data_IF_927224232525
#
_entry.id   IF_927224232525
#
_cell.length_a   1.000
_cell.length_b   1.000
_cell.length_c   1.000
_cell.angle_alpha   90.00
_cell.angle_beta   90.00
_cell.angle_gamma   90.00
#
_symmetry.space_group_name_H-M   'P 1'
#
loop_
_entity.id
_entity.type
_entity.pdbx_description
1 polymer ?
#
# COMPACT_ATOMS: atom_id res chain seq x y z
N UNK A 1 -42.89 79.85 22.71
CA UNK A 1 -42.56 78.84 23.48
C UNK A 1 -41.07 78.67 22.68
N UNK A 2 -40.15 79.06 23.55
CA UNK A 2 -38.62 78.50 23.77
C UNK A 2 -38.57 77.81 22.64
N UNK A 3 -37.37 77.73 21.40
CA UNK A 3 -35.46 77.60 21.97
C UNK A 3 -35.18 78.13 20.55
N UNK A 4 -33.94 78.84 20.72
CA UNK A 4 -32.97 79.28 19.53
C UNK A 4 -32.50 77.76 19.10
N UNK A 5 -31.61 77.62 18.10
CA UNK A 5 -30.24 78.01 17.53
C UNK A 5 -29.99 78.31 16.22
N UNK A 6 -29.61 79.54 15.84
CA UNK A 6 -28.63 79.88 14.28
C UNK A 6 -27.04 78.80 14.49
N UNK A 7 -26.17 78.20 13.76
CA UNK A 7 -25.67 79.30 12.83
C UNK A 7 -24.58 78.33 11.76
N UNK A 8 -24.22 78.70 10.49
CA UNK A 8 -22.97 79.31 9.38
C UNK A 8 -21.90 77.95 9.92
N UNK A 9 -21.33 77.02 9.08
CA UNK A 9 -20.30 77.09 7.75
C UNK A 9 -18.83 77.99 8.31
N UNK A 10 -18.16 77.16 7.53
CA UNK A 10 -16.73 77.42 6.84
C UNK A 10 -16.28 75.93 6.46
N UNK A 11 -16.07 75.75 4.83
CA UNK A 11 -15.22 75.04 4.51
C UNK A 11 -13.64 76.03 4.50
N UNK A 12 -12.70 75.70 4.22
CA UNK A 12 -11.69 74.62 3.42
C UNK A 12 -10.40 73.88 4.62
N UNK A 13 -9.97 72.78 3.89
CA UNK A 13 -8.08 72.47 4.11
C UNK A 13 -7.87 71.82 3.70
N UNK A 14 -6.92 71.47 2.95
CA UNK A 14 -6.19 70.70 2.14
C UNK A 14 -5.52 69.43 2.48
N UNK A 15 -5.23 68.49 1.52
CA UNK A 15 -4.04 67.49 1.19
C UNK A 15 -3.73 66.61 1.97
N UNK A 16 -2.99 65.70 1.65
CA UNK A 16 -1.91 64.44 2.45
C UNK A 16 -2.62 63.42 3.06
N UNK A 17 -2.13 62.16 3.02
CA UNK A 17 -0.71 61.31 2.86
C UNK A 17 -1.55 60.06 2.50
N UNK A 18 -1.31 59.50 1.28
CA UNK A 18 -1.54 57.93 0.39
C UNK A 18 -0.28 57.01 1.38
N UNK A 19 -0.53 56.09 2.29
CA UNK A 19 0.34 55.12 2.69
C UNK A 19 -0.78 53.46 2.12
N UNK A 20 -0.05 52.75 2.11
CA UNK A 20 -0.86 51.48 1.55
C UNK A 20 0.10 50.18 2.20
N UNK A 21 -0.88 49.68 3.40
CA UNK A 21 -0.28 48.93 4.47
C UNK A 21 -0.03 47.65 2.93
N UNK A 22 1.30 47.15 2.47
CA UNK A 22 1.97 46.02 2.05
C UNK A 22 1.96 45.35 2.78
N UNK A 23 0.90 44.33 3.00
CA UNK A 23 0.92 42.76 4.05
C UNK A 23 2.63 42.31 3.16
N UNK A 24 3.70 42.33 3.90
CA UNK A 24 4.74 41.37 3.52
C UNK A 24 4.36 39.97 3.33
N UNK A 25 3.83 39.16 2.20
CA UNK A 25 3.95 37.81 2.43
C UNK A 25 4.98 37.53 2.46
N UNK A 26 5.73 36.41 3.75
CA UNK A 26 6.72 35.45 3.91
C UNK A 26 6.26 34.46 2.81
N UNK A 27 7.68 34.22 1.91
CA UNK A 27 7.63 33.47 0.68
C UNK A 27 7.04 31.86 1.64
N UNK A 28 6.28 31.09 1.35
CA UNK A 28 5.62 30.04 1.63
C UNK A 28 6.85 29.29 0.98
N UNK A 29 7.97 28.78 1.80
CA UNK A 29 8.82 27.93 1.07
C UNK A 29 8.44 26.53 0.93
N UNK A 30 7.58 26.34 -0.71
CA UNK A 30 6.95 25.12 -0.82
C UNK A 30 8.38 24.38 -1.56
N UNK A 31 8.93 23.40 -0.27
CA UNK A 31 9.53 22.40 -0.09
C UNK A 31 8.83 21.41 -1.12
N UNK A 32 9.69 21.52 -1.95
CA UNK A 32 9.05 20.59 -3.25
C UNK A 32 9.02 18.99 -2.52
N UNK A 33 8.35 18.71 -1.87
CA UNK A 33 8.13 16.93 -1.97
C UNK A 33 8.45 16.56 -2.85
N UNK A 34 9.38 15.74 -3.43
CA UNK A 34 9.57 15.01 -4.48
C UNK A 34 8.17 13.83 -4.81
N UNK A 35 7.34 14.22 -5.19
CA UNK A 35 6.63 13.45 -5.83
C UNK A 35 7.09 11.48 -5.94
N UNK A 36 6.33 10.69 -5.50
CA UNK A 36 6.82 9.79 -5.35
C UNK A 36 6.79 9.21 -7.16
N UNK A 37 8.47 8.96 -7.46
CA UNK A 37 7.95 8.85 -9.15
C UNK A 37 8.35 7.35 -9.34
N UNK A 38 7.90 6.89 -10.41
CA UNK A 38 8.60 5.81 -10.57
C UNK A 38 9.45 6.09 -11.79
N UNK A 39 10.53 5.31 -11.08
CA UNK A 39 11.94 5.06 -11.94
C UNK A 39 12.30 3.96 -12.93
N UNK A 40 12.13 3.78 -14.54
CA UNK A 40 11.88 2.65 -15.13
C UNK A 40 13.54 2.07 -14.44
N UNK A 41 13.52 0.35 -13.34
CA UNK A 41 15.11 -0.30 -13.57
C UNK A 41 15.41 -0.54 -14.82
N UNK A 42 16.71 -0.38 -15.00
CA UNK A 42 16.94 -0.95 -16.04
C UNK A 42 17.47 -2.84 -16.19
N UNK A 43 17.30 -3.12 -14.94
CA UNK A 43 17.23 -4.54 -14.56
C UNK A 43 15.58 -5.19 -14.19
N UNK A 44 15.00 -5.64 -13.98
CA UNK A 44 13.72 -6.85 -13.29
C UNK A 44 14.10 -6.42 -11.94
N UNK A 45 12.86 -6.31 -11.59
CA UNK A 45 12.47 -6.44 -9.96
C UNK A 45 12.29 -7.59 -9.55
N UNK A 46 13.07 -8.91 -10.03
CA UNK A 46 12.51 -10.07 -10.22
C UNK A 46 12.44 -11.17 -8.80
N UNK A 47 11.79 -11.36 -7.72
CA UNK A 47 11.67 -11.86 -6.88
C UNK A 47 11.19 -13.33 -6.29
N UNK A 48 9.80 -13.55 -6.98
CA UNK A 48 9.76 -15.19 -7.65
C UNK A 48 10.04 -15.89 -8.56
N UNK A 49 10.30 -14.95 -9.85
CA UNK A 49 10.25 -15.19 -11.37
C UNK A 49 10.41 -14.57 -12.17
N UNK A 50 11.38 -14.12 -12.95
CA UNK A 50 11.42 -13.43 -14.16
C UNK A 50 9.75 -12.96 -15.04
N UNK A 51 9.34 -14.72 -15.10
CA UNK A 51 8.20 -14.42 -15.98
C UNK A 51 7.03 -14.05 -15.27
N UNK A 52 6.92 -13.37 -14.20
CA UNK A 52 5.89 -12.54 -13.30
C UNK A 52 6.45 -10.73 -13.71
N UNK A 53 7.32 -11.18 -14.45
CA UNK A 53 7.50 -9.24 -15.08
C UNK A 53 7.12 -9.02 -16.29
N UNK A 54 5.86 -7.87 -15.95
CA UNK A 54 5.79 -7.60 -17.12
C UNK A 54 6.00 -6.13 -17.93
N UNK A 55 6.46 -5.68 -19.27
CA UNK A 55 6.91 -4.60 -19.59
C UNK A 55 6.34 -3.49 -19.49
N UNK A 56 5.10 -3.50 -18.96
CA UNK A 56 3.75 -2.35 -18.57
C UNK A 56 3.50 -2.47 -17.63
N UNK A 57 2.88 -1.44 -17.07
CA UNK A 57 2.22 -1.61 -15.55
C UNK A 57 0.57 -2.73 -15.70
N UNK A 58 0.68 -3.75 -14.55
CA UNK A 58 -0.30 -4.65 -14.24
C UNK A 58 -1.20 -4.16 -13.56
N UNK A 59 -2.18 -3.99 -13.22
CA UNK A 59 -3.51 -3.55 -12.47
C UNK A 59 -3.88 -5.01 -11.75
N UNK A 60 -4.16 -5.30 -10.94
CA UNK A 60 -4.70 -6.84 -9.93
C UNK A 60 -5.93 -6.00 -9.31
N UNK A 61 -6.99 -6.97 -9.41
CA UNK A 61 -8.43 -6.67 -8.58
C UNK A 61 -8.11 -7.77 -7.54
N UNK A 62 -8.10 -7.46 -6.37
CA UNK A 62 -7.82 -8.68 -5.48
C UNK A 62 -9.71 -8.46 -4.59
N UNK A 63 -10.09 -9.84 -5.42
CA UNK A 63 -11.49 -10.09 -4.96
C UNK A 63 -11.84 -10.96 -3.70
N UNK A 64 -12.31 -10.52 -2.82
CA UNK A 64 -12.71 -11.55 -1.10
C UNK A 64 -14.22 -11.81 -1.31
N UNK A 65 -13.98 -13.36 -1.45
CA UNK A 65 -15.14 -14.06 -1.46
C UNK A 65 -15.40 -14.11 0.63
N UNK A 66 -16.76 -13.08 0.32
CA UNK A 66 -17.67 -12.95 1.72
C UNK A 66 -18.27 -14.17 1.56
N UNK A 67 -18.22 -15.33 2.86
CA UNK A 67 -18.73 -16.45 3.71
C UNK A 67 -19.03 -17.64 2.26
N UNK A 68 -17.95 -18.52 2.89
CA UNK A 68 -18.52 -19.92 3.27
C UNK A 68 -17.25 -20.06 4.32
N UNK A 69 -17.37 -20.33 5.34
CA UNK A 69 -16.87 -20.75 6.57
C UNK A 69 -15.30 -20.77 6.32
N UNK A 70 -14.31 -20.53 7.39
CA UNK A 70 -12.71 -20.42 7.86
C UNK A 70 -12.06 -20.35 6.98
N UNK A 71 -11.69 -20.12 5.80
CA UNK A 71 -10.23 -20.63 4.79
C UNK A 71 -9.54 -19.60 4.59
N UNK A 72 -10.08 -18.32 4.70
CA UNK A 72 -8.87 -17.53 3.81
C UNK A 72 -8.77 -17.18 2.35
N UNK A 73 -9.53 -17.88 1.62
CA UNK A 73 -9.28 -18.37 -0.04
C UNK A 73 -10.01 -16.32 -0.68
N UNK A 74 -9.23 -15.81 -1.17
CA UNK A 74 -9.17 -15.33 -1.77
C UNK A 74 -8.92 -15.14 -3.57
N UNK A 75 -9.49 -14.27 -4.63
CA UNK A 75 -8.62 -14.66 -5.73
C UNK A 75 -8.50 -13.76 -6.36
N UNK A 76 -7.27 -13.46 -7.21
CA UNK A 76 -6.39 -12.12 -7.72
C UNK A 76 -7.26 -12.17 -9.46
N UNK A 77 -7.21 -11.09 -9.83
CA UNK A 77 -8.14 -11.09 -11.36
C UNK A 77 -7.23 -9.78 -11.98
N UNK A 78 -6.83 -10.13 -13.59
CA UNK A 78 -6.46 -8.86 -13.58
C UNK A 78 -8.11 -8.12 -13.88
N UNK A 79 -7.96 -6.41 -14.66
CA UNK A 79 -9.10 -5.67 -14.91
C UNK A 79 -10.46 -6.23 -15.37
N UNK A 80 -9.92 -7.32 -16.74
CA UNK A 80 -11.31 -7.83 -17.30
C UNK A 80 -11.64 -9.08 -16.83
N UNK A 81 -11.05 -9.50 -15.43
CA UNK A 81 -11.67 -10.15 -14.23
C UNK A 81 -11.09 -11.91 -14.63
N UNK A 82 -9.82 -11.68 -15.82
CA UNK A 82 -9.38 -13.51 -15.74
C UNK A 82 -8.93 -13.77 -14.73
N UNK A 83 -8.58 -15.25 -13.99
CA UNK A 83 -8.15 -15.17 -12.65
C UNK A 83 -6.53 -15.52 -13.16
N UNK A 84 -5.77 -14.39 -12.59
CA UNK A 84 -4.46 -14.48 -12.32
C UNK A 84 -3.76 -15.22 -11.28
N UNK A 85 -4.36 -15.32 -10.20
CA UNK A 85 -3.73 -16.52 -8.84
C UNK A 85 -5.29 -16.87 -7.88
N UNK A 86 -5.05 -17.82 -7.32
CA UNK A 86 -5.75 -18.19 -5.91
C UNK A 86 -5.12 -18.06 -4.94
N UNK A 87 -5.35 -17.91 -3.93
CA UNK A 87 -4.94 -17.97 -2.84
C UNK A 87 -5.63 -19.40 -1.96
N UNK A 88 -5.21 -19.68 -1.38
CA UNK A 88 -5.40 -21.27 -0.44
C UNK A 88 -5.16 -21.10 1.06
N UNK A 89 -5.87 -21.24 1.77
CA UNK A 89 -5.26 -21.68 3.44
C UNK A 89 -5.36 -23.73 3.11
N UNK A 90 -4.57 -23.60 4.34
CA UNK A 90 -4.73 -25.35 4.81
C UNK A 90 -5.47 -25.35 5.82
N UNK A 91 -6.43 -26.65 5.64
CA UNK A 91 -7.11 -27.28 6.67
C UNK A 91 -7.22 -26.84 7.99
N UNK A 92 -7.75 -26.45 8.84
CA UNK A 92 -7.78 -26.52 10.52
C UNK A 92 -6.69 -26.49 11.68
N UNK A 93 -5.74 -27.33 10.89
CA UNK A 93 -4.29 -27.27 11.63
C UNK A 93 -3.20 -26.30 11.73
N UNK A 94 -3.03 -25.34 10.58
CA UNK A 94 -2.61 -24.67 10.05
C UNK A 94 -3.09 -23.01 9.73
N UNK A 95 -3.36 -22.86 10.59
CA UNK A 95 -4.07 -21.34 10.80
C UNK A 95 -2.82 -20.42 10.36
N UNK A 96 -1.70 -20.56 10.16
CA UNK A 96 -0.49 -19.91 9.93
C UNK A 96 0.38 -19.86 8.83
N UNK A 97 -0.77 -20.79 7.73
CA UNK A 97 -0.23 -20.82 6.52
C UNK A 97 -0.67 -20.97 4.85
N UNK A 98 -0.70 -19.96 3.85
CA UNK A 98 -1.00 -19.63 2.54
C UNK A 98 -0.39 -20.16 1.73
N UNK A 99 -1.08 -20.88 0.60
CA UNK A 99 -0.58 -20.82 -0.72
C UNK A 99 -1.16 -20.32 -1.60
N UNK A 100 0.02 -19.58 -2.65
CA UNK A 100 -0.31 -18.96 -3.82
C UNK A 100 -0.32 -19.63 -5.03
N UNK A 101 -1.43 -19.84 -5.64
CA UNK A 101 -1.57 -20.64 -6.69
C UNK A 101 -2.01 -20.47 -7.96
N UNK A 102 -1.32 -20.50 -9.27
CA UNK A 102 -1.19 -19.83 -10.95
C UNK A 102 -3.10 -20.27 -10.92
N UNK A 103 -3.31 -19.68 -12.34
CA UNK A 103 -4.27 -19.71 -12.51
C UNK A 103 -4.82 -21.45 -12.98
N UNK A 104 -3.68 -22.51 -13.27
CA UNK A 104 -3.48 -23.91 -13.44
C UNK A 104 -4.02 -24.40 -11.83
N UNK A 105 -3.95 -23.85 -10.65
CA UNK A 105 -3.91 -24.50 -9.33
C UNK A 105 -2.37 -25.17 -9.10
N UNK A 106 -1.49 -24.43 -9.48
CA UNK A 106 0.15 -24.97 -9.86
C UNK A 106 0.39 -24.43 -8.17
N UNK A 107 0.96 -24.28 -7.10
CA UNK A 107 1.98 -23.93 -6.33
C UNK A 107 2.84 -22.48 -7.08
N UNK A 108 2.59 -21.54 -6.72
CA UNK A 108 3.84 -20.36 -6.92
C UNK A 108 4.74 -20.25 -5.77
N UNK A 109 4.43 -19.76 -4.60
CA UNK A 109 5.07 -19.67 -3.26
C UNK A 109 3.71 -20.05 -2.47
N UNK A 110 4.51 -20.38 -0.98
CA UNK A 110 4.19 -20.61 0.17
C UNK A 110 4.09 -19.82 1.31
N UNK A 111 3.19 -19.34 2.48
CA UNK A 111 3.51 -18.02 2.71
C UNK A 111 2.93 -18.62 4.23
N UNK A 112 4.15 -18.32 5.15
CA UNK A 112 4.12 -18.96 6.75
C UNK A 112 4.37 -18.08 7.67
N UNK A 113 3.72 -17.79 8.69
CA UNK A 113 3.88 -17.09 9.97
C UNK A 113 4.56 -17.84 10.91
N UNK A 114 5.42 -17.20 11.57
CA UNK A 114 6.21 -17.65 12.61
C UNK A 114 5.67 -17.15 13.77
N UNK A 115 4.96 -17.77 14.54
CA UNK A 115 4.17 -17.17 16.40
C UNK A 115 5.48 -17.29 16.68
N UNK A 116 6.22 -18.41 17.09
CA UNK A 116 7.20 -18.10 18.06
C UNK A 116 8.19 -16.89 18.19
N UNK A 117 7.69 -15.73 16.88
CA UNK A 117 8.99 -14.76 16.92
C UNK A 117 7.89 -13.19 17.34
N UNK A 118 9.16 -12.45 18.48
CA UNK A 118 8.90 -11.26 18.94
C UNK A 118 8.16 -9.97 17.82
N UNK A 119 8.53 -10.76 16.71
CA UNK A 119 8.17 -9.53 15.61
C UNK A 119 6.76 -10.39 14.74
N UNK A 120 6.52 -11.73 14.75
CA UNK A 120 5.24 -12.50 14.08
C UNK A 120 5.81 -12.49 12.85
N UNK A 121 6.73 -12.65 12.20
CA UNK A 121 7.72 -12.43 10.97
C UNK A 121 6.89 -13.37 10.14
N UNK A 122 6.80 -13.16 9.07
CA UNK A 122 6.37 -13.99 7.66
C UNK A 122 7.14 -14.34 6.55
N UNK A 123 7.50 -15.88 6.42
CA UNK A 123 8.24 -16.34 5.58
C UNK A 123 7.68 -16.64 4.74
N UNK A 124 7.79 -16.11 3.03
CA UNK A 124 7.94 -16.71 1.74
C UNK A 124 8.45 -17.91 0.81
N UNK A 125 7.72 -18.81 0.53
CA UNK A 125 8.99 -19.84 0.32
C UNK A 125 8.17 -20.36 -1.19
N UNK A 126 9.57 -20.61 -2.40
CA UNK A 126 9.23 -21.00 -3.56
C UNK A 126 8.19 -22.50 -3.23
N UNK A 127 7.39 -22.38 -4.41
CA UNK A 127 6.28 -23.36 -4.59
C UNK A 127 5.67 -23.50 -3.20
N UNK A 128 5.23 -25.18 -2.90
CA UNK A 128 4.48 -25.40 -1.91
C UNK A 128 5.60 -25.96 -0.90
N UNK A 129 6.45 -25.30 -0.21
CA UNK A 129 7.51 -25.82 0.38
C UNK A 129 7.68 -25.14 1.89
N UNK A 130 8.74 -25.62 2.69
CA UNK A 130 8.90 -24.75 3.97
C UNK A 130 10.66 -24.51 4.28
N UNK A 131 11.12 -25.39 3.18
CA UNK A 131 12.53 -25.67 3.34
C UNK A 131 13.41 -24.43 3.27
N UNK A 132 14.26 -24.27 4.38
CA UNK A 132 15.14 -23.14 4.08
C UNK A 132 15.67 -22.21 2.68
N UNK A 133 16.26 -24.13 1.72
CA UNK A 133 17.13 -23.44 0.87
C UNK A 133 15.74 -22.87 -0.40
N UNK A 134 14.29 -22.52 -0.02
CA UNK A 134 13.63 -22.51 -0.58
C UNK A 134 12.85 -21.16 -0.74
N UNK A 135 13.41 -20.88 0.46
CA UNK A 135 13.28 -18.97 1.38
C UNK A 135 13.17 -18.11 0.18
N UNK A 136 12.62 -17.15 -0.44
CA UNK A 136 12.50 -16.35 -1.39
C UNK A 136 12.73 -14.78 -0.55
N UNK A 137 12.09 -14.76 0.58
CA UNK A 137 11.59 -13.40 1.32
C UNK A 137 11.08 -13.45 2.87
N UNK A 138 10.63 -12.67 3.27
CA UNK A 138 10.55 -12.66 4.53
C UNK A 138 10.15 -11.22 5.36
N UNK A 139 8.82 -10.85 6.08
CA UNK A 139 8.16 -10.04 6.25
C UNK A 139 8.18 -9.77 7.43
N UNK A 140 8.78 -8.60 8.31
CA UNK A 140 8.45 -8.07 9.65
C UNK A 140 7.54 -6.81 9.71
N UNK A 141 7.12 -6.68 11.04
CA UNK A 141 6.56 -4.64 11.23
C UNK A 141 7.83 -4.51 11.31
N UNK A 142 8.01 -3.07 10.76
CA UNK A 142 8.88 -2.25 11.47
C UNK A 142 8.34 -1.72 12.62
N UNK A 143 7.66 -1.66 13.41
CA UNK A 143 7.68 -1.72 14.40
C UNK A 143 6.37 -1.95 15.76
N UNK A 144 6.22 -2.47 16.39
CA UNK A 144 5.79 -3.68 17.72
C UNK A 144 4.26 -2.64 17.87
N UNK A 145 4.59 -1.40 17.52
CA UNK A 145 3.44 0.04 17.96
C UNK A 145 3.28 0.99 16.52
N UNK A 146 2.25 0.13 15.72
CA UNK A 146 2.30 1.11 14.61
C UNK A 146 0.48 1.64 14.36
N UNK A 147 0.42 3.20 14.25
CA UNK A 147 -1.10 3.67 14.12
C UNK A 147 -1.30 3.33 12.38
N UNK A 148 0.23 3.18 11.37
CA UNK A 148 -0.10 2.74 10.14
C UNK A 148 0.69 1.68 10.03
N UNK A 149 -0.28 1.14 8.47
CA UNK A 149 0.63 -0.16 7.99
C UNK A 149 2.00 0.00 7.25
N UNK A 150 3.20 -0.41 8.51
CA UNK A 150 4.43 -0.56 7.72
C UNK A 150 5.21 -1.62 8.07
N UNK A 151 5.60 -2.25 6.61
CA UNK A 151 6.58 -3.09 7.02
C UNK A 151 7.60 -3.38 6.39
N UNK A 152 8.59 -4.10 6.70
CA UNK A 152 10.06 -4.09 6.08
C UNK A 152 10.35 -5.75 5.43
N UNK A 153 10.61 -5.67 4.35
CA UNK A 153 10.78 -6.81 3.66
C UNK A 153 12.41 -7.05 3.21
N UNK A 154 13.22 -8.03 3.33
CA UNK A 154 14.24 -8.75 3.46
C UNK A 154 14.37 -10.03 2.46
N UNK A 155 14.89 -10.19 1.25
CA UNK A 155 15.68 -11.04 0.48
C UNK A 155 15.77 -12.18 1.06
N UNK A 156 16.01 -13.17 0.83
CA UNK A 156 16.44 -14.63 1.55
C UNK A 156 18.18 -14.27 1.22
N UNK A 157 18.62 -13.28 0.23
CA UNK A 157 20.03 -13.10 0.07
C UNK A 157 20.91 -12.14 1.35
N UNK A 158 19.34 -11.41 2.23
CA UNK A 158 19.73 -10.00 2.63
C UNK A 158 20.16 -10.58 4.34
N UNK A 159 21.17 -10.99 5.05
CA UNK A 159 20.99 -12.04 5.68
C UNK A 159 21.53 -11.09 7.06
N UNK A 160 21.61 -9.92 6.84
CA UNK A 160 22.24 -8.63 8.16
C UNK A 160 21.16 -8.15 8.48
N UNK A 161 19.93 -7.78 7.50
CA UNK A 161 18.70 -6.91 7.81
C UNK A 161 19.57 -5.54 8.18
N UNK A 162 20.26 -5.24 7.66
CA UNK A 162 20.65 -3.61 8.15
C UNK A 162 19.95 -2.97 7.62
N UNK A 163 19.50 -3.12 6.48
CA UNK A 163 18.13 -2.38 5.13
C UNK A 163 17.26 -2.86 4.72
N UNK A 164 16.76 -2.38 4.85
CA UNK A 164 15.60 -3.89 4.24
C UNK A 164 15.60 -3.39 2.88
N UNK A 165 15.08 -4.61 1.44
CA UNK A 165 15.49 -4.57 0.20
C UNK A 165 13.67 -4.07 -0.08
N UNK A 166 12.93 -4.39 0.51
CA UNK A 166 11.39 -3.53 0.11
C UNK A 166 10.49 -3.03 1.45
N UNK A 167 9.93 -1.98 1.48
CA UNK A 167 8.80 -1.25 2.44
C UNK A 167 7.40 -1.39 1.91
N UNK A 168 6.88 -1.35 2.61
CA UNK A 168 5.06 -1.57 2.61
C UNK A 168 4.89 0.21 3.53
N UNK A 169 4.43 1.14 2.90
CA UNK A 169 3.99 2.34 3.83
C UNK A 169 2.56 2.50 3.69
N UNK A 170 1.26 2.65 4.75
CA UNK A 170 0.34 3.51 4.21
C UNK A 170 -0.70 3.02 4.93
N UNK A 171 -2.38 3.01 4.66
CA UNK A 171 -3.17 2.52 5.26
C UNK A 171 -3.97 1.34 4.86
N UNK A 172 -3.68 0.01 5.26
CA UNK A 172 -4.78 -1.02 4.47
C UNK A 172 -6.12 -0.59 4.35
N UNK A 173 -6.62 -0.23 5.68
CA UNK A 173 -8.42 0.24 6.13
C UNK A 173 -8.89 0.92 4.88
N UNK A 174 -7.62 1.85 4.34
CA UNK A 174 -7.74 3.22 3.28
C UNK A 174 -7.86 2.57 2.43
N UNK A 175 -7.26 1.26 2.04
CA UNK A 175 -6.44 0.82 0.54
C UNK A 175 -5.94 1.64 0.43
N UNK A 176 -4.80 2.57 0.66
CA UNK A 176 -3.71 3.47 0.50
C UNK A 176 -2.26 2.77 0.44
N UNK A 177 -1.71 1.89 1.05
CA UNK A 177 -0.71 0.87 0.84
C UNK A 177 -0.20 1.41 -0.39
N UNK A 178 1.64 1.54 -0.48
CA UNK A 178 2.39 1.85 -1.58
C UNK A 178 3.61 0.93 -1.20
N UNK A 179 4.14 0.30 -2.01
CA UNK A 179 4.77 -0.45 -1.94
C UNK A 179 6.44 -0.40 -2.36
N UNK A 180 7.82 0.20 -1.86
CA UNK A 180 8.82 1.11 -2.19
C UNK A 180 9.86 -0.41 -2.57
N UNK A 181 11.12 0.28 -3.34
CA UNK A 181 12.10 -0.29 -3.12
C UNK A 181 13.17 -0.03 -2.08
N UNK A 182 13.74 -0.54 -1.25
CA UNK A 182 13.94 -0.47 0.11
C UNK A 182 13.44 0.38 0.67
N UNK A 183 14.62 1.69 1.33
CA UNK A 183 13.95 2.91 1.61
C UNK A 183 14.31 4.06 0.46
N UNK A 184 14.08 3.55 -0.72
CA UNK A 184 13.95 5.05 -1.59
C UNK A 184 12.38 5.11 -1.90
N UNK A 185 12.56 6.60 -2.88
CA UNK A 185 10.79 7.10 -3.25
C UNK A 185 10.56 6.53 -4.55
N UNK A 186 11.44 5.18 -5.20
CA UNK A 186 11.24 4.37 -6.00
C UNK A 186 10.09 3.48 -5.65
N UNK A 187 8.87 3.77 -6.25
CA UNK A 187 7.09 2.94 -5.75
C UNK A 187 7.44 1.45 -7.21
N UNK A 188 7.42 0.54 -6.65
CA UNK A 188 6.79 -0.87 -7.56
C UNK A 188 5.66 -1.12 -7.43
N UNK A 189 4.85 -1.14 -6.42
CA UNK A 189 3.29 -0.71 -6.51
C UNK A 189 2.19 -0.08 -5.73
N UNK A 190 1.30 0.01 -6.05
CA UNK A 190 0.05 1.02 -5.34
C UNK A 190 -1.11 0.16 -5.14
N UNK A 191 -1.81 0.58 -3.87
CA UNK A 191 -2.57 0.10 -3.88
C UNK A 191 -3.82 1.23 -3.97
N UNK A 192 -5.26 0.94 -4.71
CA UNK A 192 -5.89 1.85 -4.90
C UNK A 192 -7.46 1.56 -4.38
N UNK A 193 -8.46 2.39 -4.02
CA UNK A 193 -10.00 2.37 -3.24
C UNK A 193 -10.41 1.77 -4.81
N UNK A 194 -11.39 1.07 -5.09
CA UNK A 194 -12.34 0.79 -5.63
C UNK A 194 -13.45 1.05 -5.51
N UNK A 195 -14.05 2.49 -5.58
CA UNK A 195 -15.19 3.12 -5.82
C UNK A 195 -16.09 2.52 -6.43
N UNK A 196 -16.80 1.04 -6.75
CA UNK A 196 -18.06 1.57 -7.46
C UNK A 196 -19.04 1.04 -6.79
N UNK A 197 -20.67 1.35 -7.34
CA UNK A 197 -21.80 0.63 -6.92
C UNK A 197 -21.96 -0.55 -6.13
N UNK A 198 -21.41 -1.39 -7.15
CA UNK A 198 -21.51 -3.04 -6.36
C UNK A 198 -20.18 -3.47 -5.51
N UNK A 199 -19.56 -2.68 -4.99
CA UNK A 199 -18.85 -2.93 -4.06
C UNK A 199 -20.08 -2.24 -2.47
N UNK A 200 -21.09 -1.62 -2.57
CA UNK A 200 -21.94 -1.04 -1.69
C UNK A 200 -22.84 -2.75 -1.37
N UNK A 201 -23.50 -2.86 -2.62
CA UNK A 201 -24.13 -4.06 -2.57
C UNK A 201 -23.90 -5.34 -2.12
N UNK A 202 -22.58 -5.46 -2.52
CA UNK A 202 -22.11 -7.19 -2.88
C UNK A 202 -21.38 -7.46 -1.38
N UNK A 203 -20.93 -6.18 -0.35
CA UNK A 203 -20.35 -6.39 0.38
C UNK A 203 -18.59 -7.17 0.17
N UNK A 204 -18.31 -7.28 -0.76
CA UNK A 204 -17.27 -7.66 -1.46
C UNK A 204 -16.04 -6.70 -1.06
N UNK A 205 -15.15 -6.42 -0.37
CA UNK A 205 -13.95 -5.81 -0.15
C UNK A 205 -12.55 -6.50 -1.08
N UNK A 206 -13.38 -5.41 -2.35
CA UNK A 206 -12.53 -5.24 -3.66
C UNK A 206 -11.56 -3.94 -3.76
N UNK A 207 -10.33 -4.25 -3.86
CA UNK A 207 -9.30 -2.81 -4.04
C UNK A 207 -8.51 -3.68 -5.35
N UNK A 208 -8.21 -1.97 -6.00
CA UNK A 208 -7.28 -2.93 -6.99
C UNK A 208 -5.89 -2.11 -6.45
N UNK A 209 -4.60 -3.01 -7.04
CA UNK A 209 -3.17 -2.45 -7.22
C UNK A 209 -2.34 -2.58 -8.33
N UNK A 210 -2.26 -2.05 -8.53
CA UNK A 210 -0.98 -1.30 -9.76
C UNK A 210 0.17 -1.84 -9.50
N UNK A 211 0.50 -2.77 -10.68
CA UNK A 211 2.12 -3.03 -10.21
C UNK A 211 2.96 -2.47 -11.48
N UNK A 212 4.10 -1.81 -11.06
CA UNK A 212 4.88 -1.04 -12.03
C UNK A 212 5.42 -2.22 -12.80
N UNK A 213 5.55 -1.47 -14.15
CA UNK A 213 6.86 -2.37 -15.12
C UNK A 213 7.93 -2.87 -14.67
N UNK A 214 8.38 -4.41 -15.08
CA UNK A 214 9.51 -4.75 -14.75
C UNK A 214 9.39 -5.29 -13.18
N UNK A 215 8.64 -5.05 -12.58
CA UNK A 215 8.25 -5.62 -10.95
C UNK A 215 7.32 -6.92 -11.10
N UNK A 216 7.93 -7.78 -10.26
CA UNK A 216 7.24 -9.34 -10.47
C UNK A 216 5.96 -9.47 -9.70
N UNK A 217 4.62 -9.28 -10.66
CA UNK A 217 3.49 -9.28 -9.81
C UNK A 217 3.09 -10.09 -8.65
N UNK A 218 3.42 -11.59 -9.17
CA UNK A 218 3.18 -12.75 -7.58
C UNK A 218 3.75 -12.26 -6.50
N UNK A 219 5.22 -11.86 -6.27
CA UNK A 219 5.82 -10.93 -5.19
C UNK A 219 4.98 -9.91 -4.88
N UNK A 220 4.17 -8.88 -5.34
CA UNK A 220 3.34 -8.22 -5.12
C UNK A 220 1.95 -8.97 -4.76
N UNK A 221 1.68 -9.52 -4.97
CA UNK A 221 0.62 -10.44 -4.52
C UNK A 221 0.46 -10.73 -3.46
N UNK A 222 1.43 -11.67 -3.32
CA UNK A 222 2.29 -12.53 -1.67
C UNK A 222 2.17 -11.37 -0.97
N UNK A 223 2.65 -10.17 -1.32
CA UNK A 223 2.75 -9.07 0.38
C UNK A 223 1.62 -8.84 0.15
N UNK A 224 0.25 -8.58 -0.82
CA UNK A 224 -1.21 -8.57 -0.42
C UNK A 224 -1.98 -9.40 0.63
N UNK A 225 -1.39 -10.72 0.32
CA UNK A 225 -1.95 -11.81 1.31
C UNK A 225 -1.20 -11.54 2.73
N UNK A 226 0.06 -11.54 3.16
CA UNK A 226 0.35 -11.08 4.09
C UNK A 226 0.12 -9.86 4.61
N UNK A 227 0.04 -8.96 4.36
CA UNK A 227 -0.99 -7.74 4.75
C UNK A 227 -2.41 -8.09 5.05
N UNK A 228 -2.73 -8.75 4.07
CA UNK A 228 -4.37 -9.34 4.85
C UNK A 228 -4.51 -9.96 5.77
N UNK A 229 -3.55 -11.36 5.78
CA UNK A 229 -3.32 -11.81 7.72
C UNK A 229 -3.07 -11.03 8.26
N UNK A 230 -2.18 -10.19 8.25
CA UNK A 230 -1.81 -9.17 9.30
C UNK A 230 -3.08 -8.47 10.06
N UNK A 231 -4.11 -8.04 9.28
CA UNK A 231 -4.87 -6.95 9.37
C UNK A 231 -6.37 -7.80 10.00
N UNK A 232 -6.77 -8.98 9.30
CA UNK A 232 -7.76 -10.23 9.60
C UNK A 232 -7.22 -10.49 11.22
N UNK A 233 -6.71 -11.05 11.77
CA UNK A 233 -5.43 -11.14 12.95
C UNK A 233 -5.87 -9.38 14.41
N UNK A 234 -6.22 -8.61 13.65
CA UNK A 234 -6.54 -7.94 14.67
C UNK A 234 -8.20 -7.24 15.06
N UNK A 235 -8.78 -7.74 14.27
CA UNK A 235 -10.16 -8.00 14.14
C UNK A 235 -10.82 -9.29 14.95
N UNK A 236 -10.19 -10.24 15.55
CA UNK A 236 -10.13 -10.90 16.65
C UNK A 236 -10.01 -11.00 18.12
#
# INVERSE_FOLDING_TARGET
MLITFHQRVIYPFDQFFLGSFKLKKAPFSLALMAEPSYVPTGNPVAVISPQFCAPYPVDLTIVRKVMTLSDGNFAVTDVNGNIMFKVKGKLLSIRDRRVLLDASDRPVVSLQQKILTAHRRWQVFRGDSSDSQDLLFSVKKSSILQFKTELDIFLATNTKEDACDFKVKGSWLERSCVIYLGDSSTIVAQMHKKHTAQSIVLGKDTFTVTVYPHVDYAFIVALVVILDEINEDRDD
#
